data_IF_357269503749
#
_entry.id   IF_357269503749
#
_cell.length_a   1.000
_cell.length_b   1.000
_cell.length_c   1.000
_cell.angle_alpha   90.00
_cell.angle_beta   90.00
_cell.angle_gamma   90.00
#
_symmetry.space_group_name_H-M   'P 1'
#
loop_
_entity.id
_entity.type
_entity.pdbx_description
1 polymer ?
#
# COMPACT_ATOMS: atom_id res chain seq x y z
N UNK A 1 50.50 21.24 2.98
CA UNK A 1 49.05 21.87 2.80
C UNK A 1 47.72 20.44 3.38
N UNK A 2 47.27 20.37 4.36
CA UNK A 2 46.25 19.47 4.16
C UNK A 2 45.53 19.48 3.17
N UNK A 3 44.52 18.72 2.46
CA UNK A 3 43.41 18.75 2.00
C UNK A 3 42.61 17.59 2.53
N UNK A 4 41.41 18.49 3.06
CA UNK A 4 40.39 17.89 3.33
C UNK A 4 39.21 19.21 3.33
N UNK A 5 38.17 18.72 2.87
CA UNK A 5 36.77 19.10 3.35
C UNK A 5 35.90 19.05 1.72
N UNK A 6 35.44 17.78 1.40
CA UNK A 6 34.65 17.72 0.61
C UNK A 6 33.18 16.36 1.54
N UNK A 7 32.62 16.61 2.58
CA UNK A 7 31.83 15.94 2.96
C UNK A 7 30.33 16.44 3.20
N UNK A 8 29.82 17.92 3.08
CA UNK A 8 28.77 18.53 3.27
C UNK A 8 27.64 18.34 2.57
N UNK A 9 27.76 18.12 1.19
CA UNK A 9 26.82 18.09 0.17
C UNK A 9 26.01 17.02 0.07
N UNK A 10 26.60 15.47 0.26
CA UNK A 10 25.76 14.20 0.47
C UNK A 10 24.84 14.48 1.43
N UNK A 11 24.78 15.06 2.22
CA UNK A 11 23.82 14.86 3.77
C UNK A 11 22.25 15.09 3.63
N UNK A 12 22.61 16.55 2.37
CA UNK A 12 21.33 16.95 2.75
C UNK A 12 20.28 16.73 1.25
N UNK A 13 21.08 15.49 0.71
CA UNK A 13 20.41 15.16 -0.72
C UNK A 13 19.98 13.70 -0.12
N UNK A 14 20.19 13.05 0.25
CA UNK A 14 19.74 12.38 1.28
C UNK A 14 18.53 12.67 1.80
N UNK A 15 18.65 13.24 2.73
CA UNK A 15 17.42 13.58 3.82
C UNK A 15 16.41 14.23 2.90
N UNK A 16 16.41 14.98 1.87
CA UNK A 16 15.64 15.04 0.95
C UNK A 16 15.06 13.75 0.10
N UNK A 17 15.67 12.76 -0.59
CA UNK A 17 15.12 11.59 -0.82
C UNK A 17 14.86 10.85 -0.24
N UNK A 18 15.03 10.35 1.45
CA UNK A 18 13.99 9.47 2.07
C UNK A 18 12.98 10.47 2.70
N UNK A 19 12.67 11.89 3.17
CA UNK A 19 11.71 12.53 2.92
C UNK A 19 10.91 12.81 2.02
N UNK A 20 11.52 12.71 0.68
CA UNK A 20 10.37 12.33 -0.71
C UNK A 20 9.53 10.80 -0.44
N UNK A 21 10.28 9.86 -0.62
CA UNK A 21 10.05 8.24 -0.14
C UNK A 21 9.16 8.46 0.80
N UNK A 22 8.88 9.04 1.83
CA UNK A 22 8.00 8.85 3.46
C UNK A 22 6.66 9.58 2.84
N UNK A 23 6.92 10.81 2.31
CA UNK A 23 5.85 11.84 1.89
C UNK A 23 5.00 11.01 0.24
N UNK A 24 5.37 10.24 -0.94
CA UNK A 24 5.10 9.49 -1.56
C UNK A 24 4.58 8.25 -1.20
N UNK A 25 4.72 7.51 0.09
CA UNK A 25 4.35 6.07 1.04
C UNK A 25 2.79 7.10 1.32
N UNK A 26 2.59 8.21 1.93
CA UNK A 26 1.70 8.93 2.83
C UNK A 26 0.53 8.94 1.67
N UNK A 27 1.28 9.52 0.58
CA UNK A 27 0.65 9.49 -0.66
C UNK A 27 -0.20 8.63 -1.41
N UNK A 28 -0.01 7.57 -1.29
CA UNK A 28 0.16 6.30 -1.44
C UNK A 28 -1.14 5.86 -0.66
N UNK A 29 -1.10 5.86 0.58
CA UNK A 29 -2.27 5.52 1.39
C UNK A 29 -3.19 6.23 1.87
N UNK A 30 -3.00 7.37 0.79
CA UNK A 30 -4.56 8.46 0.75
C UNK A 30 -5.38 7.82 -0.22
N UNK A 31 -4.56 7.66 -1.38
CA UNK A 31 -5.31 7.13 -2.89
C UNK A 31 -6.03 5.66 -2.51
N UNK A 32 -5.07 4.87 -1.45
CA UNK A 32 -5.68 3.61 -0.92
C UNK A 32 -6.91 3.69 -0.54
N UNK A 33 -7.00 4.35 0.68
CA UNK A 33 -8.09 5.20 1.69
C UNK A 33 -9.11 5.55 0.74
N UNK A 34 -8.91 6.46 0.01
CA UNK A 34 -9.80 7.11 -0.58
C UNK A 34 -10.82 6.25 -1.89
N UNK A 35 -9.91 4.91 -1.95
CA UNK A 35 -10.95 3.60 -2.75
C UNK A 35 -10.50 4.49 -4.86
N UNK A 36 -9.50 5.23 -5.02
CA UNK A 36 -8.74 5.51 -6.59
C UNK A 36 -8.32 4.81 -6.79
N UNK A 37 -7.20 3.71 -5.72
CA UNK A 37 -6.34 2.91 -6.66
C UNK A 37 -6.42 1.15 -6.04
N UNK A 38 -6.23 0.95 -7.09
CA UNK A 38 -6.56 -0.66 -7.04
C UNK A 38 -5.01 -1.22 -6.57
N UNK A 39 -5.79 -2.20 -5.52
CA UNK A 39 -4.86 -3.08 -4.53
C UNK A 39 -3.85 -3.49 -5.28
N UNK A 40 -3.81 -4.47 -6.39
CA UNK A 40 -2.84 -5.35 -6.95
C UNK A 40 -1.68 -3.75 -7.78
N UNK A 41 -2.41 -3.06 -8.06
CA UNK A 41 -1.28 -1.41 -8.06
C UNK A 41 -0.87 -0.90 -7.09
N UNK A 42 -1.58 -1.12 -5.75
CA UNK A 42 -1.11 -0.02 -4.78
C UNK A 42 0.26 -1.43 -4.02
N UNK A 43 0.06 -2.68 -4.10
CA UNK A 43 0.67 -3.55 -3.72
C UNK A 43 1.94 -3.51 -4.92
N UNK A 44 2.47 -3.52 -5.84
CA UNK A 44 3.33 -3.17 -6.79
C UNK A 44 3.83 -2.11 -6.53
N UNK A 45 3.65 -0.86 -6.00
CA UNK A 45 3.85 0.39 -6.12
C UNK A 45 4.52 0.33 -4.87
N UNK A 46 4.26 -0.15 -3.68
CA UNK A 46 4.88 -0.11 -2.12
C UNK A 46 5.52 -0.57 -2.44
N UNK A 47 5.72 -2.48 -3.15
CA UNK A 47 6.82 -3.45 -3.27
C UNK A 47 8.30 -2.38 -3.98
N UNK A 48 8.18 -1.33 -5.09
CA UNK A 48 9.05 -0.66 -6.30
C UNK A 48 9.32 0.06 -5.03
N UNK A 49 8.66 0.69 -3.92
CA UNK A 49 9.50 1.55 -3.37
C UNK A 49 10.05 1.52 -1.48
N UNK A 50 9.81 0.29 -1.67
CA UNK A 50 10.42 -0.70 -0.79
C UNK A 50 12.01 -0.94 -1.41
N UNK A 51 12.20 -1.31 -2.64
CA UNK A 51 13.39 -1.57 -2.85
C UNK A 51 14.06 -0.07 -3.40
N UNK A 52 13.48 0.95 -3.76
CA UNK A 52 14.17 2.07 -3.56
C UNK A 52 14.83 2.32 -1.78
N UNK A 53 14.06 2.29 -1.05
CA UNK A 53 14.51 2.52 0.19
C UNK A 53 15.81 1.84 0.36
N UNK A 54 15.57 0.16 0.19
CA UNK A 54 16.22 -0.61 0.71
C UNK A 54 17.94 -0.63 -1.05
N UNK A 55 17.53 0.47 -2.02
CA UNK A 55 18.76 0.38 -2.77
C UNK A 55 19.89 2.05 -2.10
N UNK A 56 18.55 3.00 -1.31
CA UNK A 56 19.70 3.90 -0.25
C UNK A 56 20.69 3.54 0.55
N UNK A 57 19.25 2.24 1.54
CA UNK A 57 20.33 2.27 2.33
C UNK A 57 21.81 1.06 2.05
N UNK A 58 21.66 0.04 1.02
CA UNK A 58 23.09 -0.33 0.69
C UNK A 58 23.62 0.42 -0.28
N UNK A 59 23.70 1.89 -0.48
CA UNK A 59 23.90 2.66 -1.39
C UNK A 59 24.91 3.86 0.10
N UNK A 60 24.65 3.08 1.10
CA UNK A 60 25.01 4.22 2.52
C UNK A 60 24.59 5.74 2.57
N UNK A 61 23.38 5.46 2.01
CA UNK A 61 23.09 6.99 1.39
C UNK A 61 21.57 6.53 2.64
N UNK A 62 21.30 6.49 3.62
CA UNK A 62 19.82 6.39 4.02
C UNK A 62 20.60 6.46 5.72
N UNK A 63 20.03 7.45 6.34
CA UNK A 63 19.97 8.25 8.17
C UNK A 63 19.17 7.14 8.64
N UNK A 64 20.11 6.68 9.67
CA UNK A 64 18.68 5.83 10.56
C UNK A 64 17.70 6.44 11.09
N UNK A 65 17.02 7.63 11.34
CA UNK A 65 15.86 8.08 11.56
C UNK A 65 15.25 7.86 10.41
N UNK A 66 15.97 8.22 8.98
CA UNK A 66 14.79 7.97 7.75
C UNK A 66 14.45 6.68 7.53
N UNK A 67 15.38 5.61 7.82
CA UNK A 67 14.72 4.68 7.85
C UNK A 67 13.46 4.10 8.31
N UNK A 68 13.85 4.81 9.83
CA UNK A 68 12.68 4.41 10.86
C UNK A 68 11.72 4.39 10.61
N UNK A 69 11.57 6.61 9.83
CA UNK A 69 10.15 6.92 9.14
C UNK A 69 9.05 6.36 7.89
N UNK A 70 10.73 5.54 7.17
CA UNK A 70 10.56 4.77 5.77
C UNK A 70 9.39 3.62 6.38
N UNK A 71 10.03 3.02 7.48
CA UNK A 71 9.83 1.55 7.95
C UNK A 71 7.54 1.80 8.24
N UNK A 72 8.06 2.79 9.20
CA UNK A 72 6.93 3.72 9.84
C UNK A 72 5.66 3.79 8.73
N UNK A 73 6.11 4.50 7.56
CA UNK A 73 5.60 5.20 6.46
C UNK A 73 5.14 3.93 5.81
N UNK A 74 5.78 2.44 5.40
CA UNK A 74 5.67 1.66 4.36
C UNK A 74 4.58 0.51 5.71
N UNK A 75 4.55 0.36 6.77
CA UNK A 75 3.93 -0.40 7.74
C UNK A 75 1.99 0.11 7.70
N UNK A 76 2.16 1.37 7.53
CA UNK A 76 0.62 2.29 7.74
C UNK A 76 0.13 1.99 6.17
N UNK A 77 1.15 2.35 4.62
CA UNK A 77 0.00 1.76 3.81
C UNK A 77 0.18 0.32 3.57
N UNK A 78 0.33 -0.37 4.29
CA UNK A 78 0.86 -2.32 4.08
C UNK A 78 -0.92 -2.37 5.16
N UNK A 79 -0.95 -1.74 5.60
CA UNK A 79 -2.15 -1.62 6.44
C UNK A 79 -3.30 -1.49 6.37
N UNK A 80 -3.24 0.20 5.05
CA UNK A 80 -4.29 0.18 4.76
C UNK A 80 -4.49 -0.42 3.50
N UNK A 81 -3.84 -1.46 2.72
CA UNK A 81 -4.06 -2.27 1.65
C UNK A 81 -4.85 -3.42 2.09
N UNK A 82 -4.09 -3.89 3.23
CA UNK A 82 -4.83 -5.15 4.26
C UNK A 82 -6.51 -4.75 4.39
N UNK A 83 -6.63 -3.65 4.84
CA UNK A 83 -7.90 -3.24 5.37
C UNK A 83 -8.77 -2.98 3.74
N UNK A 84 -8.70 -2.11 2.91
CA UNK A 84 -8.94 -2.26 1.60
C UNK A 84 -8.98 -3.79 0.95
N UNK A 85 -8.47 -5.00 1.37
CA UNK A 85 -8.72 -6.08 0.48
C UNK A 85 -9.29 -7.05 1.55
N UNK A 86 -9.50 -6.81 2.77
CA UNK A 86 -10.51 -7.03 3.38
C UNK A 86 -12.04 -6.43 3.30
N UNK A 87 -12.23 -5.53 2.79
CA UNK A 87 -13.67 -4.91 2.52
C UNK A 87 -13.70 -5.75 1.42
N UNK A 88 -13.08 -5.56 0.18
CA UNK A 88 -13.42 -6.12 -1.06
C UNK A 88 -14.12 -7.41 -0.98
N UNK A 89 -13.38 -8.36 -0.07
CA UNK A 89 -13.49 -9.86 0.46
C UNK A 89 -15.06 -9.22 0.82
N UNK A 90 -15.25 -8.74 2.12
CA UNK A 90 -16.82 -8.80 2.63
C UNK A 90 -17.56 -8.41 1.58
N UNK A 91 -17.75 -7.68 0.81
CA UNK A 91 -18.34 -7.12 -0.27
C UNK A 91 -18.46 -7.95 -0.89
N UNK A 92 -17.81 -8.80 -1.27
CA UNK A 92 -17.78 -10.02 -2.57
C UNK A 92 -18.66 -10.99 -2.12
N UNK A 93 -18.27 -11.30 -0.64
CA UNK A 93 -18.99 -12.61 0.34
C UNK A 93 -20.53 -12.32 0.79
N UNK A 94 -20.76 -10.90 0.91
CA UNK A 94 -22.21 -10.47 0.52
C UNK A 94 -22.92 -10.81 -0.09
N UNK A 95 -22.69 -9.98 -1.50
CA UNK A 95 -23.13 -10.31 -2.94
C UNK A 95 -23.47 -11.55 -3.29
N UNK A 96 -22.28 -12.28 -2.59
CA UNK A 96 -22.58 -13.99 -3.46
C UNK A 96 -23.45 -14.79 -2.53
N UNK A 97 -23.75 -14.50 -1.02
CA UNK A 97 -25.26 -14.87 -0.04
C UNK A 97 -26.34 -13.96 -1.01
N UNK A 98 -26.08 -12.69 -1.23
CA UNK A 98 -27.43 -12.29 -1.71
C UNK A 98 -27.96 -12.94 -3.09
N UNK A 99 -27.33 -13.14 -4.09
CA UNK A 99 -27.07 -14.01 -5.19
C UNK A 99 -27.42 -15.89 -4.73
N UNK A 100 -27.19 -16.19 -3.91
CA UNK A 100 -27.51 -17.89 -3.82
C UNK A 100 -29.33 -17.62 -2.78
N UNK A 101 -29.24 -16.74 -2.04
CA UNK A 101 -30.85 -16.39 -1.46
C UNK A 101 -31.78 -16.65 -3.05
N UNK A 102 -31.42 -15.07 -3.88
CA UNK A 102 -32.02 -14.98 -4.96
C UNK A 102 -32.51 -16.21 -6.04
N UNK A 103 -31.43 -17.08 -6.05
CA UNK A 103 -31.25 -18.40 -6.51
C UNK A 103 -32.76 -19.33 -6.19
N UNK A 104 -32.05 -20.06 -5.10
CA UNK A 104 -33.08 -20.56 -4.20
C UNK A 104 -34.68 -20.24 -4.11
N UNK A 105 -34.77 -19.19 -4.27
CA UNK A 105 -35.85 -18.44 -3.45
C UNK A 105 -36.86 -18.32 -5.08
N UNK A 106 -36.03 -18.30 -6.41
CA UNK A 106 -36.52 -18.81 -7.61
C UNK A 106 -36.73 -20.54 -7.92
N UNK A 107 -35.62 -21.32 -7.53
CA UNK A 107 -36.42 -22.51 -7.24
C UNK A 107 -37.09 -23.05 -6.77
N UNK A 108 -37.18 -22.47 -5.54
CA UNK A 108 -38.73 -22.74 -4.60
C UNK A 108 -40.07 -22.43 -5.68
N UNK A 109 -40.00 -21.00 -5.88
CA UNK A 109 -41.52 -20.93 -6.65
C UNK A 109 -41.53 -21.65 -7.76
N UNK A 110 -40.64 -22.02 -8.29
CA UNK A 110 -41.04 -23.19 -9.71
C UNK A 110 -41.56 -24.03 -9.74
N UNK A 111 -41.11 -25.04 -8.15
CA UNK A 111 -41.67 -26.14 -7.63
C UNK A 111 -43.38 -25.84 -7.45
N UNK A 112 -43.54 -25.11 -6.71
CA UNK A 112 -44.83 -24.49 -6.23
C UNK A 112 -45.57 -24.13 -7.60
N UNK A 113 -45.18 -23.95 -8.42
CA UNK A 113 -46.25 -24.25 -9.45
C UNK A 113 -46.47 -25.50 -10.54
N UNK A 114 -45.52 -26.28 -10.16
CA UNK A 114 -45.68 -27.64 -10.71
C UNK A 114 -46.58 -28.46 -9.68
N UNK A 115 -47.14 -28.25 -9.12
CA UNK A 115 -48.43 -29.38 -8.04
C UNK A 115 -50.00 -28.56 -8.01
#
# INVERSE_FOLDING_TARGET
MGRKSSSNAATSANETTEQALVALSMQVKELVQAKSLDSRFGTKLVRRLKKEAAALVEAGNATKPGQKELKTAFDAVDAALRDHEAELLVTANATLRETDEASNSKKSKERSKES
#
